data_IF_964470216787
#
_entry.id   IF_964470216787
#
_cell.length_a   1.000
_cell.length_b   1.000
_cell.length_c   1.000
_cell.angle_alpha   90.00
_cell.angle_beta   90.00
_cell.angle_gamma   90.00
#
_symmetry.space_group_name_H-M   'P 1'
#
loop_
_entity.id
_entity.type
_entity.pdbx_description
1 polymer ?
#
# COMPACT_ATOMS: atom_id res chain seq x y z
N UNK A 1 -26.01 -9.22 13.75
CA UNK A 1 -25.28 -8.45 12.27
C UNK A 1 -24.01 -9.23 12.27
N UNK A 2 -23.84 -9.59 11.23
CA UNK A 2 -22.49 -9.75 10.97
C UNK A 2 -21.26 -8.35 11.28
N UNK A 3 -20.32 -9.48 11.23
CA UNK A 3 -18.94 -8.00 11.89
C UNK A 3 -18.74 -7.25 10.88
N UNK A 4 -19.09 -5.75 10.36
CA UNK A 4 -18.19 -4.73 9.63
C UNK A 4 -16.93 -4.72 9.91
N UNK A 5 -16.04 -4.64 8.80
CA UNK A 5 -14.58 -4.26 8.81
C UNK A 5 -14.50 -3.07 7.86
N UNK A 6 -14.42 -1.36 8.22
CA UNK A 6 -14.25 0.12 7.18
C UNK A 6 -12.50 -0.33 7.38
N UNK A 7 -12.05 -0.32 6.13
CA UNK A 7 -10.66 0.14 5.81
C UNK A 7 -10.45 1.51 5.53
N UNK A 8 -9.21 1.86 6.21
CA UNK A 8 -8.86 3.02 5.44
C UNK A 8 -7.51 3.31 5.43
N UNK A 9 -6.97 3.68 4.72
CA UNK A 9 -5.35 3.36 3.86
C UNK A 9 -4.76 2.46 2.88
N UNK A 10 -3.92 1.59 3.64
CA UNK A 10 -3.21 1.35 2.99
C UNK A 10 -3.22 -0.30 2.09
N UNK A 11 -2.70 -0.64 1.48
CA UNK A 11 -2.60 -2.20 1.31
C UNK A 11 -2.28 -3.14 2.33
N UNK A 12 -1.79 -2.85 2.57
CA UNK A 12 -1.54 -3.70 3.93
C UNK A 12 -2.71 -3.55 5.24
N UNK A 13 -3.21 -2.52 5.41
CA UNK A 13 -4.64 -2.25 6.29
C UNK A 13 -5.58 -2.72 5.53
N UNK A 14 -5.67 -3.08 4.07
CA UNK A 14 -6.76 -4.23 3.63
C UNK A 14 -5.97 -5.52 3.85
N UNK A 15 -5.15 -6.02 4.15
CA UNK A 15 -4.79 -7.18 4.30
C UNK A 15 -5.19 -7.71 5.70
N UNK A 16 -4.80 -6.75 6.61
CA UNK A 16 -5.07 -6.93 7.80
C UNK A 16 -6.21 -7.54 8.35
N UNK A 17 -7.34 -6.40 7.66
CA UNK A 17 -8.65 -6.54 7.49
C UNK A 17 -9.58 -8.16 7.54
N UNK A 18 -8.82 -8.55 6.56
CA UNK A 18 -9.14 -9.82 6.28
C UNK A 18 -8.70 -10.88 7.48
N UNK A 19 -7.65 -10.76 8.30
CA UNK A 19 -7.01 -11.36 9.68
C UNK A 19 -8.22 -10.76 10.59
N UNK A 20 -7.87 -9.72 10.51
CA UNK A 20 -9.27 -9.22 11.55
C UNK A 20 -10.91 -9.07 11.47
N UNK A 21 -11.57 -10.17 10.27
CA UNK A 21 -12.60 -10.17 10.51
C UNK A 21 -12.62 -11.60 10.98
N UNK A 22 -12.01 -12.50 11.00
CA UNK A 22 -11.26 -14.01 11.24
C UNK A 22 -11.25 -14.09 12.68
N UNK A 23 -10.32 -13.17 13.10
CA UNK A 23 -10.15 -12.94 14.92
C UNK A 23 -11.19 -12.33 15.50
N UNK A 24 -12.13 -11.01 14.76
CA UNK A 24 -13.39 -10.75 15.78
C UNK A 24 -14.14 -12.05 15.48
N UNK A 25 -14.53 -12.69 14.50
CA UNK A 25 -15.48 -14.10 14.69
C UNK A 25 -15.40 -15.04 15.87
N UNK A 26 -13.60 -15.02 15.48
CA UNK A 26 -13.28 -16.38 16.62
C UNK A 26 -13.47 -15.29 17.63
N UNK A 27 -13.64 -14.39 18.11
CA UNK A 27 -13.97 -13.64 19.45
C UNK A 27 -15.41 -13.50 19.95
N UNK A 28 -16.20 -14.11 19.37
CA UNK A 28 -17.71 -13.52 19.37
C UNK A 28 -18.31 -12.59 18.96
N UNK A 29 -17.47 -11.62 18.00
CA UNK A 29 -18.40 -9.99 18.06
C UNK A 29 -19.64 -10.95 16.70
N UNK A 30 -19.37 -11.89 15.92
CA UNK A 30 -20.64 -11.96 14.87
C UNK A 30 -22.05 -12.49 15.15
N UNK A 31 -21.75 -12.88 16.64
CA UNK A 31 -22.68 -13.25 17.34
C UNK A 31 -23.40 -11.97 18.85
N UNK A 32 -22.85 -10.95 18.26
CA UNK A 32 -23.19 -9.76 18.95
C UNK A 32 -24.74 -9.27 18.37
N UNK A 33 -25.78 -9.53 19.15
CA UNK A 33 -27.07 -8.80 18.46
C UNK A 33 -27.00 -8.06 17.89
N UNK A 34 -26.67 -6.91 18.46
CA UNK A 34 -26.60 -5.17 17.10
C UNK A 34 -25.47 -5.17 16.76
N UNK A 35 -24.47 -6.52 16.63
CA UNK A 35 -23.54 -6.45 15.75
C UNK A 35 -22.33 -5.91 16.09
N UNK A 36 -21.32 -5.78 15.39
CA UNK A 36 -20.12 -4.81 15.56
C UNK A 36 -19.30 -3.93 14.10
N UNK A 37 -18.84 -2.83 14.51
CA UNK A 37 -18.08 -2.32 13.43
C UNK A 37 -16.77 -1.81 13.40
N UNK A 38 -15.76 -2.56 13.06
CA UNK A 38 -14.27 -2.18 13.31
C UNK A 38 -13.63 -1.55 11.97
N UNK A 39 -13.20 -0.44 12.49
CA UNK A 39 -12.47 1.15 12.23
C UNK A 39 -10.80 0.92 11.56
N UNK A 40 -10.38 -0.04 10.64
CA UNK A 40 -9.13 -0.25 10.47
C UNK A 40 -8.55 1.32 9.98
N UNK A 41 -8.03 2.07 10.71
CA UNK A 41 -7.30 3.76 10.68
C UNK A 41 -6.07 3.56 9.98
N UNK A 42 -5.71 4.78 9.66
CA UNK A 42 -4.29 5.25 8.47
C UNK A 42 -3.93 6.28 9.45
N UNK A 43 -2.53 6.89 9.58
CA UNK A 43 -1.85 7.58 10.09
C UNK A 43 -0.88 8.30 9.09
N UNK A 44 -1.08 8.29 7.82
CA UNK A 44 -0.43 8.73 7.62
C UNK A 44 -0.70 9.94 6.47
N UNK A 45 -1.82 10.35 6.44
CA UNK A 45 -2.14 12.29 6.16
C UNK A 45 -3.30 12.70 7.22
N UNK A 46 -3.40 14.01 7.85
CA UNK A 46 -4.27 13.89 8.81
C UNK A 46 -5.78 14.39 8.27
N UNK A 47 -5.92 14.02 7.16
CA UNK A 47 -7.12 13.73 6.49
C UNK A 47 -7.73 12.98 6.03
N UNK A 48 -6.93 11.11 6.18
CA UNK A 48 -7.35 10.40 6.47
C UNK A 48 -7.81 10.12 7.87
N UNK A 49 -7.45 10.45 9.02
CA UNK A 49 -7.59 10.62 10.59
C UNK A 49 -9.28 11.34 10.01
N UNK A 50 -9.31 12.35 9.54
CA UNK A 50 -10.75 13.15 9.74
C UNK A 50 -11.32 11.98 9.50
N UNK A 51 -11.04 12.00 8.09
CA UNK A 51 -12.19 10.69 7.21
C UNK A 51 -12.53 9.77 8.26
N UNK A 52 -12.00 8.74 8.92
CA UNK A 52 -12.14 8.05 9.82
C UNK A 52 -13.29 8.39 10.87
N UNK A 53 -12.54 9.56 11.39
CA UNK A 53 -13.71 9.76 12.52
C UNK A 53 -14.52 10.34 11.98
N UNK A 54 -14.62 11.01 10.95
CA UNK A 54 -16.35 11.69 10.48
C UNK A 54 -17.24 10.16 10.54
N UNK A 55 -16.29 8.95 9.87
CA UNK A 55 -17.17 7.71 9.64
C UNK A 55 -17.42 6.98 10.60
N UNK A 56 -17.13 6.93 12.13
CA UNK A 56 -16.97 6.80 13.08
C UNK A 56 -18.56 7.14 13.81
N UNK A 57 -18.78 8.26 13.68
CA UNK A 57 -20.11 9.66 13.94
C UNK A 57 -20.90 9.04 12.98
N UNK A 58 -20.75 9.00 12.01
CA UNK A 58 -22.05 8.25 10.97
C UNK A 58 -22.39 7.39 11.65
N UNK A 59 -21.57 6.32 11.42
CA UNK A 59 -22.20 4.39 12.14
C UNK A 59 -22.64 4.35 13.28
N UNK A 60 -21.78 5.18 14.15
CA UNK A 60 -22.65 5.40 15.40
C UNK A 60 -24.36 5.75 15.32
N UNK A 61 -24.68 6.98 14.32
CA UNK A 61 -25.53 7.45 14.07
C UNK A 61 -26.51 6.28 13.59
N UNK A 62 -26.06 5.98 12.38
CA UNK A 62 -26.57 4.80 11.61
C UNK A 62 -27.25 3.16 12.68
N UNK A 63 -26.28 3.31 13.41
CA UNK A 63 -26.35 2.00 14.27
C UNK A 63 -26.34 2.42 15.79
N UNK A 64 -27.27 3.29 16.58
CA UNK A 64 -26.72 3.31 18.25
C UNK A 64 -26.01 1.94 18.52
N UNK A 65 -26.21 0.81 18.78
CA UNK A 65 -26.22 0.06 19.54
C UNK A 65 -24.99 -1.21 19.03
N UNK A 66 -24.75 -0.96 18.08
CA UNK A 66 -23.73 -1.53 17.14
C UNK A 66 -22.42 -1.48 18.18
N UNK A 67 -21.84 -2.30 18.18
CA UNK A 67 -20.33 -2.18 19.12
C UNK A 67 -19.42 -1.27 17.97
N UNK A 68 -18.58 -0.59 18.29
CA UNK A 68 -17.98 -0.02 17.45
C UNK A 68 -16.21 0.18 18.32
N UNK A 69 -15.10 -0.57 17.37
CA UNK A 69 -14.33 -0.84 17.65
C UNK A 69 -13.20 0.03 16.07
N UNK A 70 -11.98 0.78 16.98
CA UNK A 70 -11.09 1.24 16.58
C UNK A 70 -9.89 0.75 16.27
N UNK A 71 -9.41 1.11 15.05
CA UNK A 71 -7.77 0.38 15.38
C UNK A 71 -6.82 1.01 14.20
N UNK A 72 -5.47 0.11 13.85
CA UNK A 72 -4.78 0.94 12.96
C UNK A 72 -3.88 1.77 13.51
N UNK A 73 -2.87 2.21 12.06
CA UNK A 73 -2.39 2.93 12.89
C UNK A 73 -2.43 4.69 13.61
N UNK A 74 -3.60 5.22 13.24
CA UNK A 74 -3.90 6.53 13.61
C UNK A 74 -4.61 5.99 15.33
N UNK A 75 -4.94 4.50 15.77
CA UNK A 75 -5.06 4.45 16.92
C UNK A 75 -4.17 4.12 17.70
N UNK A 76 -3.21 3.84 16.93
CA UNK A 76 -1.66 3.36 17.61
C UNK A 76 -1.09 4.98 17.86
N UNK A 77 -0.92 5.70 17.03
CA UNK A 77 0.01 6.97 17.14
C UNK A 77 -1.02 8.26 17.94
N UNK A 78 -2.68 7.65 18.09
CA UNK A 78 -3.16 9.39 18.30
C UNK A 78 -4.49 8.35 19.29
N UNK A 79 -3.98 7.82 19.77
CA UNK A 79 -5.25 6.86 20.88
C UNK A 79 -6.36 7.67 21.34
N UNK A 80 -5.70 8.50 22.39
CA UNK A 80 -6.11 10.00 22.75
C UNK A 80 -7.22 10.62 21.90
N UNK A 81 -7.22 10.84 21.01
CA UNK A 81 -8.11 11.29 19.95
C UNK A 81 -9.54 10.74 19.60
N UNK A 82 -9.42 9.27 19.82
CA UNK A 82 -10.53 8.21 19.55
C UNK A 82 -10.78 8.03 21.23
N UNK A 83 -9.99 8.36 22.15
CA UNK A 83 -10.63 7.81 23.37
C UNK A 83 -11.42 8.82 23.81
N UNK A 84 -11.31 9.98 23.24
CA UNK A 84 -11.91 11.36 23.15
C UNK A 84 -13.46 11.32 22.49
N UNK A 85 -13.87 10.44 21.83
CA UNK A 85 -15.14 9.77 21.05
C UNK A 85 -15.99 9.10 21.67
N UNK A 86 -16.97 9.88 22.18
CA UNK A 86 -18.11 9.19 22.68
C UNK A 86 -18.67 7.96 22.16
N UNK A 87 -18.65 7.89 20.58
CA UNK A 87 -18.79 6.55 19.62
C UNK A 87 -18.14 5.50 19.90
N UNK A 88 -17.27 5.64 20.17
CA UNK A 88 -15.90 4.59 20.39
C UNK A 88 -15.68 3.80 21.76
N UNK A 89 -16.73 2.59 21.26
CA UNK A 89 -16.50 1.52 22.91
C UNK A 89 -14.84 0.37 22.88
N UNK A 90 -14.30 0.59 21.77
CA UNK A 90 -12.72 0.15 21.99
C UNK A 90 -11.91 -0.15 21.07
N UNK A 91 -10.75 0.53 21.69
CA UNK A 91 -9.38 0.90 21.19
C UNK A 91 -8.70 -0.03 21.03
N UNK A 92 -7.85 -0.52 19.90
CA UNK A 92 -6.99 -1.61 19.62
C UNK A 92 -5.88 -1.27 19.34
N UNK A 93 -4.39 -1.18 19.79
CA UNK A 93 -3.36 -1.23 19.39
C UNK A 93 -3.13 -2.02 17.38
N UNK A 94 -1.94 -1.93 17.03
CA UNK A 94 -1.90 -1.98 15.57
C UNK A 94 -1.33 -3.64 15.78
N UNK A 95 -1.17 -3.79 16.52
CA UNK A 95 -0.54 -5.48 16.85
C UNK A 95 -1.55 -6.07 17.47
N UNK A 96 -2.59 -5.80 18.23
CA UNK A 96 -3.27 -5.77 19.37
C UNK A 96 -4.96 -6.70 18.30
N UNK A 97 -4.95 -5.91 17.14
CA UNK A 97 -5.67 -6.36 16.35
C UNK A 97 -6.15 -7.93 15.47
N UNK A 98 -4.75 -8.44 15.68
CA UNK A 98 -4.08 -9.31 15.03
C UNK A 98 -4.42 -10.75 15.63
N UNK A 99 -4.87 -10.21 17.20
CA UNK A 99 -5.32 -11.52 18.11
C UNK A 99 -6.71 -11.10 18.55
N UNK A 100 -7.63 -12.22 18.37
CA UNK A 100 -8.99 -12.66 18.75
C UNK A 100 -8.95 -12.31 20.18
N UNK A 101 -8.05 -13.00 21.15
CA UNK A 101 -8.24 -12.21 22.48
C UNK A 101 -8.50 -10.80 22.85
N UNK A 102 -7.77 -10.15 21.62
CA UNK A 102 -7.94 -8.75 21.98
C UNK A 102 -9.22 -8.18 21.95
N UNK A 103 -9.93 -8.73 21.19
CA UNK A 103 -11.46 -8.09 20.67
C UNK A 103 -12.66 -8.87 22.18
N UNK A 104 -12.22 -9.80 22.65
CA UNK A 104 -13.25 -10.59 24.00
C UNK A 104 -12.99 -8.99 25.04
N UNK A 105 -14.40 -9.68 25.92
CA UNK A 105 -14.55 -8.43 26.74
C UNK A 105 -13.54 -9.55 27.87
N UNK A 106 -12.20 -9.10 28.47
CA UNK A 106 -11.95 -10.08 29.77
C UNK A 106 -12.77 -10.21 30.67
N UNK A 107 -13.27 -11.84 31.50
CA UNK A 107 -14.00 -11.93 32.83
C UNK A 107 -13.44 -11.16 33.82
N UNK A 108 -14.08 -10.43 34.45
CA UNK A 108 -14.45 -9.99 36.06
C UNK A 108 -13.59 -10.38 36.72
N UNK A 109 -12.32 -10.83 36.55
CA UNK A 109 -11.03 -10.93 37.82
C UNK A 109 -10.04 -9.25 38.16
N UNK A 110 -11.35 -8.74 38.43
CA UNK A 110 -10.36 -7.51 39.34
C UNK A 110 -9.39 -6.57 39.14
N UNK A 111 -9.25 -6.47 37.53
CA UNK A 111 -8.51 -6.11 36.74
C UNK A 111 -9.42 -4.97 35.62
N UNK A 112 -9.49 -3.67 35.95
CA UNK A 112 -10.01 -2.98 35.13
C UNK A 112 -11.39 -3.02 33.66
N UNK A 113 -12.67 -3.18 34.31
CA UNK A 113 -13.40 -3.86 33.23
C UNK A 113 -13.41 -2.60 31.83
N UNK A 114 -12.83 -1.92 32.12
CA UNK A 114 -13.25 -0.39 31.50
C UNK A 114 -11.99 -0.23 30.89
N UNK A 115 -11.23 -0.87 30.04
CA UNK A 115 -9.81 -0.28 29.28
C UNK A 115 -10.56 -0.07 27.84
N UNK A 116 -10.94 1.54 27.81
CA UNK A 116 -11.12 1.59 26.63
C UNK A 116 -9.85 1.52 25.36
N UNK A 117 -9.04 1.50 26.04
CA UNK A 117 -7.72 1.62 25.58
C UNK A 117 -6.69 0.46 25.58
N UNK A 118 -6.58 -0.69 24.30
CA UNK A 118 -5.70 -1.11 24.66
C UNK A 118 -4.39 -1.08 23.88
N UNK A 119 -3.63 -0.43 23.72
CA UNK A 119 -2.83 0.16 22.97
C UNK A 119 -1.11 0.24 23.51
N UNK A 120 -0.41 -1.04 23.12
CA UNK A 120 0.75 -1.63 23.71
C UNK A 120 1.77 -0.57 22.78
N UNK A 121 3.24 -0.95 23.78
CA UNK A 121 4.25 -0.48 22.65
C UNK A 121 4.52 -0.97 21.89
N UNK A 122 4.45 -0.31 20.55
CA UNK A 122 4.73 -0.92 19.16
C UNK A 122 6.16 -1.27 18.99
N UNK A 123 7.01 -1.01 19.55
CA UNK A 123 8.52 -0.46 19.70
C UNK A 123 9.02 -2.07 20.03
N UNK A 124 8.02 -3.01 21.17
CA UNK A 124 9.18 -4.24 21.77
C UNK A 124 8.55 -5.06 20.85
N UNK A 125 7.02 -5.18 19.89
CA UNK A 125 7.06 -6.04 18.66
C UNK A 125 7.89 -6.38 17.50
N UNK A 126 8.71 -8.34 18.22
CA UNK A 126 9.62 -8.21 17.76
C UNK A 126 9.38 -9.27 16.40
N UNK A 127 8.05 -9.97 16.13
CA UNK A 127 7.11 -10.95 15.45
C UNK A 127 6.39 -10.18 14.37
N UNK A 128 5.99 -10.63 13.45
CA UNK A 128 5.15 -10.46 12.50
C UNK A 128 4.29 -11.19 12.10
N UNK A 129 3.71 -12.10 12.74
CA UNK A 129 3.03 -12.83 12.30
C UNK A 129 2.05 -13.79 11.40
N UNK A 130 2.57 -14.84 10.73
CA UNK A 130 1.71 -15.48 9.27
C UNK A 130 0.58 -15.71 9.14
N UNK A 131 -0.24 -14.66 9.62
CA UNK A 131 -1.30 -15.17 9.49
C UNK A 131 -1.99 -15.14 7.89
N UNK A 132 -2.33 -16.25 7.44
CA UNK A 132 -2.30 -16.57 6.22
C UNK A 132 -3.84 -16.34 6.06
N UNK A 133 -4.31 -15.79 4.97
CA UNK A 133 -5.49 -15.21 4.16
C UNK A 133 -5.68 -16.44 3.30
N UNK A 134 -7.16 -17.13 3.11
CA UNK A 134 -7.50 -17.94 1.94
C UNK A 134 -8.14 -17.25 0.72
N UNK A 135 -9.00 -16.04 0.87
CA UNK A 135 -9.26 -15.28 0.09
C UNK A 135 -9.43 -13.83 0.68
N UNK A 136 -9.22 -12.79 -0.41
CA UNK A 136 -9.47 -11.27 -0.02
C UNK A 136 -11.02 -11.37 -1.48
N UNK A 137 -11.81 -11.09 -0.56
CA UNK A 137 -13.75 -11.09 -1.30
C UNK A 137 -13.27 -10.09 -2.08
N UNK A 138 -14.00 -10.39 -3.31
CA UNK A 138 -14.30 -9.08 -4.07
C UNK A 138 -12.94 -8.30 -4.71
N UNK A 139 -12.15 -9.29 -4.56
CA UNK A 139 -10.91 -8.71 -5.76
C UNK A 139 -9.91 -9.86 -6.20
N UNK A 140 -9.89 -9.27 -7.93
CA UNK A 140 -9.47 -10.08 -8.37
C UNK A 140 -8.05 -10.23 -8.11
N UNK A 141 -7.22 -9.48 -7.10
CA UNK A 141 -5.70 -9.96 -6.46
C UNK A 141 -5.50 -9.95 -5.15
N UNK A 142 -4.74 -11.25 -4.99
CA UNK A 142 -4.19 -11.15 -3.78
C UNK A 142 -2.74 -10.64 -3.12
N UNK A 143 -3.38 -9.72 -1.83
CA UNK A 143 -2.05 -9.33 -1.11
C UNK A 143 -1.32 -9.93 -0.34
N UNK A 144 0.03 -10.14 -0.80
CA UNK A 144 0.56 -10.99 1.01
C UNK A 144 1.59 -10.10 1.59
N UNK A 145 1.44 -10.00 2.39
CA UNK A 145 2.18 -9.32 3.57
C UNK A 145 3.82 -9.99 3.73
N UNK A 146 4.72 -9.24 3.37
CA UNK A 146 6.16 -9.59 3.19
C UNK A 146 7.13 -9.33 4.46
N UNK A 147 6.75 -8.01 4.27
CA UNK A 147 7.11 -6.88 5.72
C UNK A 147 6.25 -6.31 6.43
N UNK A 148 6.53 -5.84 8.04
CA UNK A 148 6.02 -4.76 8.11
C UNK A 148 6.47 -3.86 9.26
N UNK A 149 6.29 -2.99 9.87
CA UNK A 149 7.26 -2.07 10.10
C UNK A 149 7.74 -0.91 9.84
N UNK A 150 9.05 -0.28 9.99
CA UNK A 150 10.06 -0.16 9.38
C UNK A 150 11.51 1.16 10.51
N UNK A 151 12.39 0.45 9.85
CA UNK A 151 13.46 0.70 11.03
C UNK A 151 14.18 2.45 9.83
N UNK A 152 13.88 2.87 9.03
CA UNK A 152 13.77 3.98 8.38
C UNK A 152 13.35 4.86 8.82
N UNK A 153 14.34 5.74 9.51
CA UNK A 153 13.55 7.33 10.29
C UNK A 153 13.36 8.55 9.61
N UNK A 154 12.73 8.50 8.27
CA UNK A 154 12.26 9.58 7.53
C UNK A 154 11.28 10.79 8.48
N UNK A 155 12.40 11.85 8.07
CA UNK A 155 11.85 13.17 9.35
C UNK A 155 10.68 13.54 8.97
N UNK A 156 9.66 12.65 8.23
CA UNK A 156 8.29 13.35 8.27
C UNK A 156 7.34 12.05 8.21
N UNK A 157 7.55 10.66 8.28
CA UNK A 157 7.21 9.90 8.53
C UNK A 157 7.01 9.19 10.03
N UNK A 158 5.48 8.92 10.33
CA UNK A 158 5.10 8.45 11.61
C UNK A 158 4.81 6.60 11.63
N UNK A 159 5.52 6.36 10.64
CA UNK A 159 4.64 4.68 10.31
C UNK A 159 5.51 4.21 11.48
N UNK A 160 6.70 4.34 11.60
CA UNK A 160 7.88 3.82 12.94
C UNK A 160 7.05 3.55 14.06
N UNK A 161 6.19 4.77 14.61
CA UNK A 161 5.24 5.03 15.72
C UNK A 161 3.90 4.26 15.90
N UNK A 162 3.70 4.00 14.78
CA UNK A 162 2.16 3.38 14.24
C UNK A 162 2.39 1.72 14.16
N UNK A 163 3.74 1.38 13.56
CA UNK A 163 3.76 0.09 13.29
C UNK A 163 5.24 -0.90 13.46
N UNK A 164 6.02 -0.06 14.59
CA UNK A 164 7.30 -0.35 15.08
C UNK A 164 8.58 -0.79 14.17
N UNK A 165 9.03 -1.23 14.80
CA UNK A 165 10.75 -1.46 13.87
C UNK A 165 10.52 -2.28 12.41
N UNK A 166 11.79 -2.64 11.41
CA UNK A 166 10.99 -3.80 11.04
C UNK A 166 11.39 -4.97 11.12
N UNK A 167 9.77 -5.72 10.40
CA UNK A 167 9.76 -7.05 11.11
C UNK A 167 9.74 -7.88 9.35
N UNK A 168 10.29 -9.19 9.22
CA UNK A 168 9.66 -9.78 8.16
C UNK A 168 9.37 -11.25 8.08
N UNK A 169 8.24 -11.62 7.34
CA UNK A 169 7.48 -13.16 7.66
C UNK A 169 8.70 -13.94 6.80
N UNK A 170 8.81 -14.95 7.37
CA UNK A 170 10.22 -15.92 6.94
C UNK A 170 9.46 -16.34 5.40
N UNK A 171 10.44 -16.35 4.71
CA UNK A 171 10.05 -17.20 3.06
C UNK A 171 9.40 -18.22 3.01
N UNK A 172 9.59 -18.78 3.71
CA UNK A 172 8.71 -20.46 3.65
C UNK A 172 7.02 -20.43 3.54
N UNK A 173 6.60 -19.13 4.75
CA UNK A 173 5.45 -18.85 5.28
C UNK A 173 5.17 -17.70 3.96
N UNK A 174 5.52 -17.15 3.38
CA UNK A 174 5.41 -15.90 2.07
C UNK A 174 4.59 -16.98 1.42
N UNK A 175 5.84 -18.41 0.69
CA UNK A 175 5.97 -18.98 -0.40
C UNK A 175 4.44 -20.24 -0.38
N UNK A 176 4.28 -20.42 1.44
CA UNK A 176 2.98 -21.21 1.14
C UNK A 176 1.33 -20.26 1.21
N UNK A 177 1.54 -19.33 1.49
CA UNK A 177 0.49 -18.44 1.52
C UNK A 177 0.16 -18.00 0.20
N UNK A 178 1.44 -17.75 -1.11
CA UNK A 178 1.12 -17.82 -2.53
C UNK A 178 0.61 -18.70 -2.80
N UNK A 179 1.08 -19.53 -2.47
CA UNK A 179 0.98 -21.33 -3.30
C UNK A 179 -0.99 -21.29 -2.56
N UNK A 180 -1.20 -21.54 -1.28
CA UNK A 180 -2.68 -21.28 -1.17
C UNK A 180 -3.11 -20.30 -2.07
N UNK A 181 -3.10 -19.21 -2.24
CA UNK A 181 -3.90 -18.36 -2.77
C UNK A 181 -3.93 -18.58 -4.27
N UNK A 182 -2.61 -19.10 -4.69
CA UNK A 182 -3.14 -19.35 -6.51
C UNK A 182 -3.80 -20.94 -6.56
N UNK A 183 -3.87 -21.58 -5.90
CA UNK A 183 -4.47 -23.24 -5.74
C UNK A 183 -6.38 -22.45 -5.57
N UNK A 184 -6.28 -21.10 -4.85
CA UNK A 184 -8.20 -20.53 -4.36
C UNK A 184 -8.63 -19.85 -5.66
N UNK A 185 -7.45 -19.58 -7.00
CA UNK A 185 -7.67 -19.43 -8.54
C UNK A 185 -7.24 -18.02 -8.49
N UNK A 186 -6.15 -17.18 -7.52
CA UNK A 186 -5.90 -16.02 -7.63
C UNK A 186 -4.49 -16.27 -9.15
N UNK A 187 -5.41 -15.17 -9.84
CA UNK A 187 -4.07 -15.20 -11.10
C UNK A 187 -3.17 -14.31 -10.89
N UNK A 188 -3.35 -13.13 -9.76
CA UNK A 188 -2.04 -12.27 -10.01
C UNK A 188 -1.60 -12.15 -7.93
N UNK A 189 -0.69 -12.45 -7.29
CA UNK A 189 -0.69 -11.62 -5.82
C UNK A 189 0.55 -10.46 -5.93
N UNK A 190 0.43 -9.89 -5.21
CA UNK A 190 0.67 -8.63 -5.21
C UNK A 190 1.65 -8.54 -3.09
N UNK A 191 3.11 -8.48 -3.73
CA UNK A 191 3.67 -8.76 -2.00
C UNK A 191 3.99 -7.21 -1.88
N UNK A 192 3.34 -7.20 -0.48
CA UNK A 192 2.86 -6.17 0.47
C UNK A 192 4.22 -5.72 1.44
N UNK A 193 4.77 -4.71 1.35
CA UNK A 193 5.24 -4.10 3.26
C UNK A 193 5.55 -2.92 3.07
N UNK A 194 5.84 -1.94 3.93
CA UNK A 194 5.56 -1.07 4.99
C UNK A 194 7.13 -0.41 3.71
N UNK A 195 8.58 -1.09 4.39
CA UNK A 195 9.48 -0.60 3.50
C UNK A 195 10.03 -2.14 2.68
N UNK A 196 9.25 -2.68 2.13
CA UNK A 196 9.63 -3.58 1.27
C UNK A 196 11.39 -4.04 1.08
N UNK A 197 11.65 -3.26 0.65
CA UNK A 197 13.27 -3.47 0.14
C UNK A 197 14.13 -4.11 1.59
N UNK A 198 13.20 -3.36 2.38
CA UNK A 198 14.23 -3.90 4.06
C UNK A 198 13.74 -5.36 4.17
N UNK A 199 13.35 -6.11 3.63
CA UNK A 199 12.90 -7.62 3.98
C UNK A 199 14.35 -8.12 4.17
N UNK A 200 14.72 -8.82 5.37
CA UNK A 200 15.05 -10.33 5.75
C UNK A 200 16.66 -10.07 6.24
N UNK A 201 16.96 -8.49 6.55
CA UNK A 201 17.93 -8.30 7.95
C UNK A 201 17.35 -8.97 9.11
N UNK A 202 16.28 -9.19 9.52
CA UNK A 202 15.95 -9.48 10.75
C UNK A 202 15.88 -11.71 10.64
N UNK A 203 15.80 -12.05 9.62
CA UNK A 203 15.43 -13.55 9.44
C UNK A 203 17.52 -14.16 9.38
N UNK A 204 17.01 -15.51 9.48
CA UNK A 204 18.62 -15.99 9.22
C UNK A 204 19.03 -16.17 7.69
N UNK A 205 20.11 -15.86 7.85
CA UNK A 205 20.98 -15.53 6.49
C UNK A 205 20.53 -13.94 5.80
N UNK A 206 20.16 -13.30 6.14
CA UNK A 206 19.89 -11.53 5.69
C UNK A 206 19.92 -12.02 4.78
N UNK A 207 18.26 -12.27 4.11
CA UNK A 207 18.06 -12.98 2.82
C UNK A 207 17.52 -11.17 2.54
N UNK A 208 17.57 -10.98 1.36
CA UNK A 208 16.90 -9.73 1.01
C UNK A 208 16.00 -9.86 -0.31
N UNK A 209 14.75 -9.06 -0.59
CA UNK A 209 13.53 -8.97 -1.41
C UNK A 209 13.99 -9.37 -2.78
N UNK A 210 14.76 -9.53 -3.50
CA UNK A 210 14.75 -9.88 -4.69
C UNK A 210 15.68 -11.42 -4.82
N UNK A 211 15.52 -12.16 -3.80
CA UNK A 211 15.84 -13.47 -3.42
C UNK A 211 14.11 -14.23 -2.97
N UNK A 212 13.96 -13.42 -2.39
CA UNK A 212 12.12 -13.71 -2.43
C UNK A 212 11.50 -14.08 -3.28
N UNK A 213 11.92 -12.90 -4.54
CA UNK A 213 11.14 -12.82 -5.27
C UNK A 213 11.38 -14.05 -6.04
N UNK A 214 12.40 -14.23 -6.53
CA UNK A 214 13.02 -15.19 -7.20
C UNK A 214 12.28 -16.66 -7.01
N UNK A 215 12.70 -17.01 -5.60
CA UNK A 215 12.05 -18.12 -4.93
C UNK A 215 10.77 -18.48 -4.59
N UNK A 216 9.77 -17.14 -4.47
CA UNK A 216 8.13 -17.28 -5.35
C UNK A 216 8.14 -17.74 -6.39
N UNK A 217 8.39 -17.31 -7.12
CA UNK A 217 8.60 -17.40 -8.78
C UNK A 217 9.01 -18.95 -9.38
N UNK A 218 10.13 -19.27 -8.80
CA UNK A 218 10.49 -20.82 -8.44
C UNK A 218 9.65 -21.87 -7.86
N UNK A 219 9.23 -21.67 -6.89
CA UNK A 219 8.40 -22.61 -6.12
C UNK A 219 7.33 -23.04 -6.35
N UNK A 220 6.44 -21.88 -7.16
CA UNK A 220 4.79 -21.16 -6.99
C UNK A 220 4.98 -21.27 -8.66
N UNK A 221 5.13 -22.54 -9.53
CA UNK A 221 5.14 -22.52 -11.01
C UNK A 221 3.66 -22.08 -11.86
N UNK A 222 2.51 -22.31 -10.69
CA UNK A 222 1.83 -21.95 -10.97
C UNK A 222 1.28 -20.31 -11.22
N UNK A 223 1.63 -19.44 -10.84
CA UNK A 223 1.66 -18.37 -10.46
C UNK A 223 1.66 -17.78 -11.93
N UNK A 224 0.91 -16.92 -11.67
CA UNK A 224 0.66 -16.20 -13.53
C UNK A 224 1.30 -14.68 -13.47
N UNK A 225 0.85 -14.00 -12.44
CA UNK A 225 1.44 -12.39 -12.04
C UNK A 225 1.97 -12.51 -10.88
N UNK A 226 3.21 -11.91 -10.80
CA UNK A 226 3.59 -11.27 -9.48
C UNK A 226 3.73 -9.82 -9.55
N UNK A 227 2.97 -9.13 -8.27
CA UNK A 227 3.89 -7.71 -8.47
C UNK A 227 3.95 -7.43 -7.53
N UNK A 228 4.95 -6.46 -7.49
CA UNK A 228 5.42 -5.93 -6.01
C UNK A 228 5.01 -4.29 -5.78
N UNK A 229 4.40 -3.72 -4.43
CA UNK A 229 4.09 -2.73 -4.00
C UNK A 229 5.32 -2.01 -3.85
N UNK A 230 5.01 -0.74 -2.77
CA UNK A 230 6.32 0.16 -3.32
C UNK A 230 7.93 -1.01 -2.79
N UNK A 231 8.72 0.42 -3.28
CA UNK A 231 9.95 -0.11 -3.38
C UNK A 231 10.93 0.89 -3.19
N UNK A 232 11.76 1.26 -2.41
CA UNK A 232 12.92 1.77 -2.24
C UNK A 232 14.15 1.52 -3.63
N UNK A 233 14.27 2.14 -4.90
CA UNK A 233 15.06 2.10 -5.70
C UNK A 233 16.32 1.79 -5.30
N UNK A 234 17.15 2.27 -4.21
CA UNK A 234 18.46 2.18 -4.04
C UNK A 234 18.57 1.05 -3.37
N UNK A 235 17.58 0.09 -3.03
CA UNK A 235 17.94 -0.91 -2.06
C UNK A 235 17.71 -2.24 -3.10
N UNK A 236 17.18 -1.75 -4.49
CA UNK A 236 16.82 -3.07 -5.52
C UNK A 236 18.21 -3.94 -5.39
N UNK A 237 18.27 -5.25 -5.16
CA UNK A 237 19.69 -6.08 -5.17
C UNK A 237 19.73 -6.64 -6.59
N UNK A 238 20.63 -6.96 -7.00
CA UNK A 238 20.89 -7.83 -7.81
C UNK A 238 20.04 -9.09 -8.34
N UNK A 239 19.43 -9.51 -7.75
CA UNK A 239 18.55 -10.76 -7.47
C UNK A 239 17.32 -9.95 -8.32
N UNK A 240 16.91 -9.30 -7.60
CA UNK A 240 15.59 -8.21 -7.92
C UNK A 240 15.60 -7.55 -9.45
N UNK A 241 17.21 -7.22 -9.47
CA UNK A 241 17.19 -6.13 -11.30
C UNK A 241 17.38 -7.84 -12.39
N UNK A 242 17.65 -8.79 -11.83
CA UNK A 242 17.55 -9.51 -12.76
C UNK A 242 16.42 -10.31 -12.88
N UNK A 243 15.51 -10.96 -11.91
CA UNK A 243 14.09 -11.00 -12.07
C UNK A 243 13.58 -9.88 -12.77
N UNK A 244 13.72 -8.55 -12.89
CA UNK A 244 13.26 -8.07 -13.45
C UNK A 244 13.55 -7.91 -15.02
N UNK A 245 14.77 -8.23 -15.48
CA UNK A 245 15.04 -8.78 -16.48
C UNK A 245 14.68 -9.38 -17.18
N UNK A 246 14.43 -10.89 -16.39
CA UNK A 246 14.61 -11.81 -17.57
C UNK A 246 12.99 -12.99 -16.62
N UNK A 247 12.14 -12.17 -15.97
CA UNK A 247 10.92 -13.36 -15.16
C UNK A 247 9.85 -12.24 -15.52
N UNK A 248 9.01 -12.71 -16.76
CA UNK A 248 7.94 -12.37 -17.34
C UNK A 248 6.55 -12.26 -16.26
N UNK A 249 6.65 -13.22 -15.42
CA UNK A 249 5.87 -13.51 -14.04
C UNK A 249 5.75 -12.16 -13.65
N UNK A 250 6.85 -12.20 -13.30
CA UNK A 250 7.02 -10.39 -12.55
C UNK A 250 6.83 -9.19 -13.39
N UNK A 251 5.64 -8.68 -13.12
CA UNK A 251 4.69 -7.38 -13.62
C UNK A 251 5.68 -6.90 -13.91
N UNK A 252 5.90 -6.01 -15.21
CA UNK A 252 6.74 -4.67 -15.55
C UNK A 252 5.99 -3.36 -15.11
N UNK A 253 5.63 -3.14 -13.55
CA UNK A 253 5.84 -1.84 -12.99
C UNK A 253 6.50 -2.31 -11.49
N UNK A 254 7.28 -1.04 -11.15
CA UNK A 254 7.94 -0.45 -10.35
C UNK A 254 6.77 0.75 -9.66
N UNK A 255 6.62 0.70 -8.05
CA UNK A 255 5.76 2.00 -7.70
C UNK A 255 7.36 1.94 -6.61
N UNK A 256 7.84 3.89 -6.90
CA UNK A 256 9.01 4.07 -6.34
C UNK A 256 8.98 4.75 -5.11
N UNK A 257 9.35 4.72 -4.18
CA UNK A 257 9.31 5.79 -2.67
C UNK A 257 9.89 7.05 -3.03
N UNK A 258 9.87 7.56 -3.92
CA UNK A 258 10.89 8.98 -4.34
C UNK A 258 11.02 10.12 -3.41
N UNK A 259 9.56 10.13 -2.99
CA UNK A 259 9.30 11.42 -2.14
C UNK A 259 9.72 13.04 -2.89
N UNK A 260 10.76 13.13 -3.12
CA UNK A 260 11.16 14.14 -3.42
C UNK A 260 12.03 14.25 -5.39
N UNK A 261 12.26 15.57 -5.51
CA UNK A 261 13.62 14.88 -7.01
C UNK A 261 14.73 16.28 -6.14
N UNK A 262 14.77 16.52 -5.30
CA UNK A 262 15.68 17.83 -4.65
C UNK A 262 16.49 17.05 -4.07
N UNK A 263 17.76 17.24 -4.04
CA UNK A 263 18.69 16.58 -3.08
C UNK A 263 19.05 17.23 -1.70
N UNK A 264 18.72 18.51 -1.81
CA UNK A 264 18.54 19.35 -0.27
C UNK A 264 17.20 18.52 0.64
N UNK A 265 16.05 18.41 -0.26
CA UNK A 265 14.87 17.91 0.47
C UNK A 265 14.90 16.45 0.77
N UNK A 266 14.94 15.86 -0.05
CA UNK A 266 15.75 14.30 -0.04
C UNK A 266 16.64 14.18 1.22
N UNK A 267 17.89 15.29 1.62
CA UNK A 267 18.59 14.91 2.64
C UNK A 267 17.75 15.31 3.57
N UNK A 268 16.93 16.54 3.71
CA UNK A 268 16.25 16.50 4.96
C UNK A 268 14.79 15.79 5.03
N UNK A 269 14.83 14.78 4.16
CA UNK A 269 13.37 13.76 4.59
C UNK A 269 14.39 12.46 5.16
N UNK A 270 15.80 13.10 4.96
CA UNK A 270 16.52 11.69 5.25
C UNK A 270 16.39 10.88 4.51
N UNK A 271 16.28 10.97 3.19
CA UNK A 271 16.23 9.32 2.17
C UNK A 271 17.38 9.06 2.27
N UNK A 272 17.56 7.53 1.45
CA UNK A 272 18.80 6.69 1.15
C UNK A 272 19.52 6.93 0.25
N UNK A 273 18.76 7.89 -1.04
CA UNK A 273 19.16 8.38 -2.16
C UNK A 273 18.86 9.81 -2.68
N UNK A 274 19.82 10.03 -4.01
CA UNK A 274 20.13 11.52 -4.18
C UNK A 274 19.11 11.24 -5.33
N UNK A 275 19.00 12.63 -5.68
CA UNK A 275 18.06 12.84 -7.29
C UNK A 275 18.28 12.01 -8.48
N UNK A 276 19.45 11.88 -8.95
CA UNK A 276 20.08 11.22 -10.00
C UNK A 276 20.12 9.40 -9.70
N UNK A 277 20.69 9.19 -8.38
CA UNK A 277 20.72 7.68 -8.12
C UNK A 277 19.70 7.49 -8.76
N UNK A 278 18.42 8.44 -8.12
CA UNK A 278 16.61 7.52 -9.23
C UNK A 278 16.41 7.89 -10.65
N UNK A 279 17.23 8.69 -10.82
CA UNK A 279 17.03 8.43 -12.49
C UNK A 279 17.93 7.39 -12.98
N UNK A 280 19.62 7.44 -12.74
CA UNK A 280 20.34 6.25 -13.04
C UNK A 280 19.37 5.09 -12.80
N UNK A 281 18.76 4.65 -11.87
CA UNK A 281 18.13 3.49 -11.74
C UNK A 281 16.50 3.13 -12.93
N UNK A 282 15.93 4.29 -12.63
CA UNK A 282 15.11 4.02 -14.10
C UNK A 282 15.96 4.27 -15.44
N UNK A 283 16.77 4.15 -15.99
CA UNK A 283 17.43 4.50 -16.78
C UNK A 283 18.19 2.84 -16.82
N UNK A 284 18.71 2.43 -15.42
CA UNK A 284 18.99 0.67 -15.75
C UNK A 284 18.03 0.14 -16.10
N UNK A 285 16.83 0.00 -15.25
CA UNK A 285 15.78 -0.63 -15.20
C UNK A 285 14.98 -0.69 -16.48
N UNK A 286 15.34 0.41 -17.12
CA UNK A 286 14.36 0.93 -18.39
C UNK A 286 15.26 -0.14 -19.69
N UNK A 287 16.53 0.15 -19.74
CA UNK A 287 17.71 -0.52 -20.59
C UNK A 287 17.59 -2.21 -20.38
N UNK A 288 16.90 -2.73 -18.84
CA UNK A 288 16.86 -4.05 -18.55
C UNK A 288 15.23 -4.80 -19.34
N UNK A 289 14.30 -3.73 -19.01
CA UNK A 289 13.06 -4.18 -19.51
C UNK A 289 12.60 -2.46 -19.86
N UNK A 290 12.08 -2.67 -21.49
CA UNK A 290 11.57 -1.47 -21.94
C UNK A 290 10.29 -0.85 -21.95
N UNK A 291 9.53 -1.94 -21.63
CA UNK A 291 8.39 -2.17 -21.29
C UNK A 291 7.91 -1.80 -19.74
N UNK A 292 8.61 -1.30 -19.27
CA UNK A 292 8.48 -1.38 -17.93
C UNK A 292 7.78 0.30 -17.28
N UNK A 293 7.06 0.27 -16.37
CA UNK A 293 6.30 1.37 -15.92
C UNK A 293 6.43 2.09 -14.47
N UNK A 294 6.70 2.96 -14.34
CA UNK A 294 6.49 3.33 -13.01
C UNK A 294 6.40 4.40 -12.65
N UNK A 295 5.49 4.34 -11.37
CA UNK A 295 4.93 4.86 -9.90
C UNK A 295 5.42 5.61 -9.67
N UNK A 296 5.11 6.63 -8.42
CA UNK A 296 5.94 7.18 -7.60
C UNK A 296 5.36 8.06 -6.39
N UNK A 297 5.70 7.97 -5.17
CA UNK A 297 4.91 8.85 -4.20
C UNK A 297 6.23 10.24 -4.01
N UNK A 298 5.32 11.27 -4.55
CA UNK A 298 5.86 12.69 -4.45
C UNK A 298 5.25 13.60 -3.13
N UNK A 299 5.89 14.06 -2.51
CA UNK A 299 5.27 14.94 -1.36
C UNK A 299 5.84 16.56 -2.08
N UNK A 300 5.05 17.52 -2.36
CA UNK A 300 4.97 18.67 -2.22
C UNK A 300 5.14 19.29 -0.92
N UNK A 301 5.44 20.45 -1.13
CA UNK A 301 5.54 21.66 -0.07
C UNK A 301 6.17 21.52 1.18
N UNK A 302 7.01 20.04 1.35
CA UNK A 302 7.77 19.66 2.59
C UNK A 302 8.68 20.92 3.26
N UNK A 303 8.60 21.04 4.18
CA UNK A 303 9.44 22.38 5.41
C UNK A 303 10.49 22.99 4.82
N UNK A 304 11.03 23.72 4.77
CA UNK A 304 12.13 24.86 3.58
C UNK A 304 12.02 24.97 2.29
N UNK A 305 11.15 23.79 1.58
CA UNK A 305 11.19 23.70 0.20
C UNK A 305 10.66 24.97 -0.34
N UNK A 306 12.08 25.84 -1.43
CA UNK A 306 12.14 26.60 -1.96
C UNK A 306 10.99 26.65 -3.62
N UNK A 307 11.17 27.26 -3.93
CA UNK A 307 10.43 27.03 -5.54
C UNK A 307 11.46 26.38 -6.32
N UNK A 308 12.50 26.26 -6.24
CA UNK A 308 13.92 26.12 -6.97
C UNK A 308 13.29 24.66 -7.15
N UNK A 309 13.45 24.01 -5.48
CA UNK A 309 13.85 22.84 -5.14
C UNK A 309 12.47 22.33 -5.57
N UNK A 310 11.46 23.07 -5.03
CA UNK A 310 9.97 22.16 -6.29
C UNK A 310 10.12 22.28 -7.80
N UNK A 311 10.72 22.75 -8.42
CA UNK A 311 10.77 23.12 -9.91
C UNK A 311 11.29 21.54 -9.96
N UNK A 312 12.41 21.44 -9.57
CA UNK A 312 13.27 19.56 -9.83
C UNK A 312 12.64 18.76 -9.64
N UNK A 313 11.57 18.66 -8.26
CA UNK A 313 10.73 17.88 -8.28
C UNK A 313 9.66 17.36 -9.26
N UNK A 314 9.38 18.78 -10.25
CA UNK A 314 8.50 18.47 -11.15
C UNK A 314 9.45 18.03 -12.89
N UNK A 315 10.83 18.16 -12.73
CA UNK A 315 11.32 17.86 -13.44
C UNK A 315 12.09 16.45 -13.25
N UNK A 316 11.96 15.42 -11.96
CA UNK A 316 12.42 14.01 -11.94
C UNK A 316 11.22 13.55 -12.59
N UNK A 317 9.58 13.76 -12.99
CA UNK A 317 8.33 13.23 -13.91
C UNK A 317 8.82 12.37 -15.09
N UNK A 318 9.86 13.78 -15.85
CA UNK A 318 9.91 13.25 -17.06
C UNK A 318 11.53 12.51 -17.18
N UNK A 319 12.29 13.03 -15.94
CA UNK A 319 13.61 11.94 -16.53
C UNK A 319 13.91 11.07 -15.84
N UNK A 320 12.97 10.56 -15.07
CA UNK A 320 12.70 8.64 -14.38
C UNK A 320 11.74 8.51 -15.39
N UNK A 321 10.90 9.49 -16.11
CA UNK A 321 9.61 8.58 -17.24
C UNK A 321 8.69 8.16 -15.96
N UNK A 322 8.06 9.21 -14.86
CA UNK A 322 6.98 8.48 -13.87
C UNK A 322 6.08 8.69 -14.96
N UNK A 323 5.11 7.33 -14.68
CA UNK A 323 3.93 7.57 -15.41
C UNK A 323 2.52 7.91 -13.96
N UNK A 324 2.98 6.93 -13.65
CA UNK A 324 1.32 7.04 -11.70
C UNK A 324 2.30 7.74 -11.15
N UNK A 325 1.59 9.44 -10.63
CA UNK A 325 1.98 9.97 -9.56
C UNK A 325 1.30 9.91 -8.42
N UNK A 326 1.40 9.55 -7.79
CA UNK A 326 0.73 10.13 -6.38
C UNK A 326 1.43 10.79 -5.58
N UNK A 327 0.67 12.42 -5.63
CA UNK A 327 1.00 13.60 -4.78
C UNK A 327 0.41 13.41 -3.77
N UNK A 328 1.38 13.88 -2.68
CA UNK A 328 0.82 13.82 -1.72
C UNK A 328 1.33 15.66 -0.83
N UNK A 329 0.24 16.45 -0.51
CA UNK A 329 0.54 17.55 0.05
C UNK A 329 1.22 17.50 1.32
N UNK A 330 2.18 17.73 1.76
CA UNK A 330 2.61 17.24 2.81
C UNK A 330 1.97 17.99 4.44
N UNK A 331 1.58 17.24 5.38
CA UNK A 331 1.03 17.19 6.41
C UNK A 331 1.65 16.94 7.51
N UNK A 332 2.24 17.86 8.37
CA UNK A 332 2.78 18.09 9.61
C UNK A 332 2.25 16.62 10.65
N UNK A 333 3.25 15.76 10.69
CA UNK A 333 2.65 15.02 11.73
C UNK A 333 3.29 15.51 13.65
N UNK A 334 2.31 15.53 14.38
CA UNK A 334 3.31 15.85 15.81
C UNK A 334 4.31 14.38 15.92
N UNK A 335 5.08 14.97 16.90
CA UNK A 335 6.36 13.76 17.40
C UNK A 335 7.71 13.88 15.58
N UNK A 336 7.18 13.96 14.68
CA UNK A 336 8.05 14.49 13.70
C UNK A 336 9.25 14.96 13.84
N UNK A 337 10.04 14.84 13.37
CA UNK A 337 11.35 15.86 13.14
C UNK A 337 10.95 16.45 12.13
N UNK A 338 10.15 16.55 11.33
CA UNK A 338 9.87 17.56 9.94
C UNK A 338 8.62 18.47 10.39
N UNK A 339 7.90 18.32 11.22
CA UNK A 339 6.68 18.87 11.97
C UNK A 339 7.56 20.21 12.94
N UNK A 340 8.89 20.37 13.24
CA UNK A 340 9.56 21.25 13.92
C UNK A 340 10.64 21.74 13.16
N UNK A 341 10.21 21.74 11.85
CA UNK A 341 11.10 22.56 10.78
C UNK A 341 10.32 23.55 10.57
N UNK A 342 11.24 24.63 9.63
CA UNK A 342 10.17 26.27 9.39
C UNK A 342 9.50 25.38 8.37
N UNK A 343 7.66 26.03 8.57
CA UNK A 343 6.98 25.31 7.59
C UNK A 343 6.69 26.13 6.15
N UNK A 344 6.46 25.30 5.24
CA UNK A 344 5.80 26.17 3.84
C UNK A 344 4.05 26.46 4.37
N UNK A 345 3.90 28.13 4.22
CA UNK A 345 2.64 27.83 3.79
C UNK A 345 1.57 27.23 3.24
N UNK A 346 0.52 26.98 3.75
CA UNK A 346 -0.74 25.91 3.29
C UNK A 346 -1.39 26.24 1.82
N UNK A 347 -1.21 27.34 1.59
CA UNK A 347 -1.87 28.26 0.27
C UNK A 347 -0.38 27.45 -0.79
N UNK A 348 0.90 27.76 -0.67
CA UNK A 348 2.21 26.89 -1.24
C UNK A 348 1.84 25.92 -1.46
N UNK A 349 1.83 24.89 -0.57
CA UNK A 349 1.73 23.52 -0.57
C UNK A 349 0.31 23.27 -1.24
N UNK A 350 -0.51 23.75 -1.06
CA UNK A 350 -1.04 22.98 -2.12
C UNK A 350 -1.35 23.15 -3.24
N UNK A 351 -1.07 24.87 -3.61
CA UNK A 351 -0.39 25.04 -5.42
C UNK A 351 0.29 24.01 -5.90
N UNK A 352 1.36 24.25 -5.26
CA UNK A 352 2.40 23.18 -5.59
C UNK A 352 2.08 21.53 -5.75
N UNK A 353 0.96 20.82 -4.72
CA UNK A 353 0.53 19.61 -4.85
C UNK A 353 -0.27 19.80 -6.13
N UNK A 354 -0.89 20.77 -6.59
CA UNK A 354 -1.67 21.04 -7.91
C UNK A 354 -1.13 20.69 -8.70
N UNK A 355 -0.43 22.20 -9.35
CA UNK A 355 0.68 21.66 -10.55
C UNK A 355 1.64 20.51 -10.48
N UNK A 356 2.43 19.58 -9.77
CA UNK A 356 2.65 18.40 -9.78
C UNK A 356 1.74 17.20 -10.00
N UNK A 357 0.67 17.57 -9.61
CA UNK A 357 -0.55 16.53 -10.62
C UNK A 357 -0.55 16.67 -11.64
N UNK A 358 -0.73 18.68 -12.12
CA UNK A 358 -0.77 18.49 -13.63
C UNK A 358 0.13 18.15 -14.47
N UNK A 359 1.50 17.93 -13.86
CA UNK A 359 2.71 17.45 -14.91
C UNK A 359 2.01 15.96 -14.65
N UNK A 360 2.11 15.30 -13.34
CA UNK A 360 1.87 13.63 -13.70
C UNK A 360 0.71 13.27 -14.52
N UNK A 361 -0.89 14.29 -14.51
CA UNK A 361 -1.80 13.71 -15.57
C UNK A 361 -1.26 13.67 -17.29
N UNK A 362 -0.39 14.85 -17.37
CA UNK A 362 0.44 15.09 -18.46
C UNK A 362 1.27 13.71 -18.69
N UNK A 363 1.83 13.39 -18.39
CA UNK A 363 2.26 11.75 -18.54
C UNK A 363 2.01 11.08 -18.38
N UNK A 364 0.80 10.91 -17.48
CA UNK A 364 -0.11 9.95 -17.92
C UNK A 364 -0.96 9.28 -19.19
N UNK A 365 -1.24 10.82 -19.36
CA UNK A 365 -2.24 10.93 -21.16
C UNK A 365 -0.86 10.44 -22.06
N UNK A 366 0.29 10.75 -21.82
CA UNK A 366 1.02 9.97 -22.59
C UNK A 366 1.54 8.77 -22.77
N UNK A 367 1.26 8.41 -21.76
CA UNK A 367 1.50 6.74 -21.57
C UNK A 367 0.07 6.35 -22.32
N UNK A 368 -1.33 6.55 -21.68
CA UNK A 368 -2.33 6.11 -22.12
C UNK A 368 -1.84 6.36 -24.18
N UNK A 369 -1.44 7.75 -24.61
CA UNK A 369 -1.07 7.50 -26.17
C UNK A 369 -0.23 6.39 -26.89
N UNK A 370 0.33 6.17 -25.58
CA UNK A 370 1.65 5.17 -26.37
C UNK A 370 1.43 3.98 -26.38
N UNK A 371 0.01 3.90 -25.38
CA UNK A 371 -0.51 2.05 -25.67
C UNK A 371 -1.36 2.41 -26.92
N UNK A 372 -1.70 3.23 -27.71
CA UNK A 372 -2.75 2.50 -28.38
C UNK A 372 -2.31 2.30 -29.36
N UNK A 373 -2.81 0.73 -30.46
CA UNK A 373 -2.48 0.08 -30.97
C UNK A 373 -2.05 -1.19 -30.69
N UNK A 374 -1.81 -1.50 -29.57
CA UNK A 374 -1.00 -2.39 -28.60
C UNK A 374 -1.84 -3.43 -28.50
N UNK A 375 -1.26 -4.55 -27.89
CA UNK A 375 -1.80 -5.97 -28.01
C UNK A 375 -1.37 -5.71 -26.54
N UNK A 376 -2.28 -6.16 -25.54
CA UNK A 376 -2.22 -6.16 -23.81
C UNK A 376 -2.87 -7.13 -23.57
N UNK A 377 -2.07 -7.46 -22.44
CA UNK A 377 -2.68 -8.86 -21.21
C UNK A 377 -3.48 -7.91 -20.08
N UNK A 378 -5.07 -8.07 -20.19
CA UNK A 378 -5.68 -7.24 -18.65
C UNK A 378 -6.11 -8.08 -17.90
N UNK A 379 -5.61 -7.88 -16.75
CA UNK A 379 -6.14 -8.58 -15.70
C UNK A 379 -7.61 -7.99 -14.48
N UNK A 380 -8.97 -8.64 -15.18
CA UNK A 380 -10.21 -8.38 -15.10
C UNK A 380 -10.41 -7.88 -13.41
N UNK A 381 -10.52 -6.38 -13.44
CA UNK A 381 -10.55 -6.24 -11.70
C UNK A 381 -12.24 -6.60 -11.17
N UNK A 382 -13.03 -6.13 -12.08
CA UNK A 382 -14.48 -6.11 -11.59
C UNK A 382 -15.17 -5.75 -12.78
N UNK A 383 -16.49 -6.05 -12.96
CA UNK A 383 -17.17 -6.11 -14.17
C UNK A 383 -16.92 -4.42 -15.22
N UNK A 384 -16.67 -4.67 -16.25
CA UNK A 384 -16.62 -3.38 -17.20
C UNK A 384 -15.00 -2.81 -17.09
N UNK A 385 -13.74 -3.32 -16.11
CA UNK A 385 -13.04 -2.66 -15.57
C UNK A 385 -11.74 -3.58 -15.25
N UNK A 386 -10.38 -3.41 -16.28
CA UNK A 386 -9.55 -4.50 -15.91
C UNK A 386 -8.07 -3.84 -16.14
N UNK A 387 -6.71 -4.28 -15.54
CA UNK A 387 -5.43 -3.42 -15.79
C UNK A 387 -4.68 -4.21 -16.90
N UNK A 388 -3.68 -3.27 -17.41
CA UNK A 388 -2.76 -3.98 -18.25
C UNK A 388 -1.59 -4.42 -17.39
N UNK A 389 -0.34 -4.99 -17.83
CA UNK A 389 0.39 -5.47 -16.65
C UNK A 389 1.12 -4.44 -16.15
N UNK A 390 1.36 -3.30 -16.91
CA UNK A 390 1.72 -1.93 -16.80
C UNK A 390 0.62 -1.26 -15.66
N UNK A 391 -0.01 -1.65 -15.25
CA UNK A 391 -1.18 -1.42 -14.51
C UNK A 391 -2.03 0.10 -14.49
N UNK A 392 -1.80 0.08 -16.10
CA UNK A 392 -2.98 1.09 -16.75
C UNK A 392 -4.64 0.43 -16.52
N UNK A 393 -4.96 1.36 -16.25
CA UNK A 393 -6.85 1.06 -16.41
C UNK A 393 -7.42 0.74 -17.63
N UNK A 394 -7.98 -0.12 -18.00
CA UNK A 394 -8.27 -0.64 -19.59
C UNK A 394 -9.89 -0.87 -19.47
N UNK A 395 -11.07 0.05 -20.20
CA UNK A 395 -12.46 -0.54 -19.97
C UNK A 395 -12.39 -1.74 -20.94
N UNK A 396 -13.08 -2.64 -20.78
CA UNK A 396 -13.49 -3.75 -21.19
C UNK A 396 -15.41 -4.08 -21.36
N UNK A 397 -15.42 -4.69 -22.35
CA UNK A 397 -17.09 -5.43 -22.61
C UNK A 397 -17.61 -6.13 -21.85
N UNK A 398 -16.41 -7.71 -21.43
CA UNK A 398 -16.78 -8.86 -21.08
C UNK A 398 -15.97 -9.64 -20.36
N UNK A 399 -16.20 -10.38 -19.59
CA UNK A 399 -15.49 -11.40 -18.77
C UNK A 399 -15.35 -11.19 -17.40
N UNK A 400 -15.05 -12.15 -16.46
CA UNK A 400 -14.80 -12.16 -15.01
C UNK A 400 -13.99 -11.54 -14.48
N UNK A 401 -14.02 -11.33 -13.10
CA UNK A 401 -13.13 -10.84 -12.21
C UNK A 401 -12.22 -12.06 -11.77
N UNK A 402 -10.64 -11.69 -11.99
CA UNK A 402 -9.60 -12.46 -12.07
C UNK A 402 -9.39 -12.95 -13.23
N UNK A 403 -10.25 -13.01 -14.87
CA UNK A 403 -9.75 -13.42 -15.50
C UNK A 403 -8.90 -12.25 -16.23
N UNK A 404 -7.65 -13.50 -16.50
CA UNK A 404 -6.38 -12.79 -17.36
C UNK A 404 -6.83 -12.53 -19.30
N UNK A 405 -7.25 -11.80 -19.98
CA UNK A 405 -7.76 -11.51 -20.99
C UNK A 405 -6.80 -10.84 -22.58
N UNK A 406 -6.29 -11.09 -23.70
CA UNK A 406 -5.76 -10.51 -24.46
C UNK A 406 -6.82 -9.47 -25.23
N UNK A 407 -6.82 -8.26 -25.29
CA UNK A 407 -7.21 -7.20 -25.90
C UNK A 407 -6.49 -5.96 -27.03
N UNK A 408 -6.65 -5.49 -27.70
CA UNK A 408 -6.11 -4.55 -28.53
C UNK A 408 -6.57 -3.29 -28.36
N UNK A 409 -5.79 -2.37 -27.38
CA UNK A 409 -5.99 -0.48 -27.36
C UNK A 409 -6.37 -0.30 -28.36
N UNK A 410 -7.43 0.88 -28.32
CA UNK A 410 -7.82 0.96 -29.94
C UNK A 410 -8.11 3.02 -29.44
N UNK A 411 -7.48 3.34 -28.30
CA UNK A 411 -7.55 4.75 -28.04
C UNK A 411 -7.62 4.20 -25.77
N UNK A 412 -8.32 5.95 -26.07
CA UNK A 412 -7.93 6.28 -24.50
C UNK A 412 -9.34 7.64 -23.94
N UNK A 413 -9.98 7.71 -23.05
CA UNK A 413 -10.62 8.49 -22.76
C UNK A 413 -9.68 9.42 -21.80
N UNK A 414 -8.71 9.37 -21.57
CA UNK A 414 -7.96 10.38 -20.72
C UNK A 414 -7.71 9.94 -19.63
N UNK A 415 -8.45 9.00 -18.83
CA UNK A 415 -8.09 8.17 -17.83
C UNK A 415 -8.11 6.22 -17.98
N UNK A 416 -8.78 5.80 -18.62
CA UNK A 416 -9.00 4.70 -18.81
C UNK A 416 -8.89 4.03 -20.58
N UNK A 417 -7.63 3.17 -21.03
CA UNK A 417 -8.01 2.75 -22.35
C UNK A 417 -8.74 1.85 -22.92
N UNK A 418 -9.32 2.06 -23.77
CA UNK A 418 -10.62 1.64 -24.54
C UNK A 418 -9.71 0.22 -25.30
N UNK A 419 -10.47 -0.40 -25.54
CA UNK A 419 -9.96 -1.90 -25.98
C UNK A 419 -10.88 -2.65 -26.65
N UNK A 420 -10.52 -3.27 -27.54
CA UNK A 420 -11.51 -4.18 -28.59
C UNK A 420 -11.04 -5.57 -28.42
N UNK A 421 -11.80 -6.88 -28.39
CA UNK A 421 -11.34 -7.91 -28.77
C UNK A 421 -10.42 -8.47 -29.70
N UNK A 422 -8.95 -9.03 -29.28
CA UNK A 422 -7.91 -9.23 -30.63
C UNK A 422 -9.20 -10.53 -31.33
N UNK A 423 -8.65 -10.04 -32.81
CA UNK A 423 -9.44 -11.24 -33.82
C UNK A 423 -8.48 -12.40 -33.68
N UNK A 424 -9.20 -13.16 -33.48
CA UNK A 424 -8.31 -14.27 -33.93
C UNK A 424 -7.50 -14.38 -35.38
N UNK A 425 -6.21 -14.66 -34.93
CA UNK A 425 -5.23 -14.68 -36.30
C UNK A 425 -5.51 -15.60 -37.00
N UNK A 426 -6.41 -15.90 -38.31
CA UNK A 426 -6.02 -16.80 -39.21
C UNK A 426 -4.98 -17.17 -39.26
N UNK A 427 -4.89 -18.51 -39.33
CA UNK A 427 -3.99 -19.67 -39.33
C UNK A 427 -3.13 -19.68 -40.37
#
# INVERSE_FOLDING_TARGET
MSVEVVTFGCRLNTYESEVMKREADAAGLGELKDGAIIFNTCAVTSEAVRQARQAIRKARRDNPEARIIVTGCAAQTESAKFEAMDEVDLILGNEEKLKSNSYRMLPDFGVNQFEKVRVNDIMEVRETASHMVDAIEGRARAFVQVQNGCDHRCTFCIIPYGRGNSRSVPMGGVIDQVKRLVDNGYAEVVLTGVDMTSYGPDLPGSLRLGKLVKTVLTQVPGLQRLRLSSIDSIEADDDLMDAIANEKRLMPHLHLSLQAGDDMILKRMKRRHLRDDSIRFCEDVRALRPDIVFGADIIAGFPTETEEMFANSMKIVEECGLTHLHVFPYSAREGTPAARMPQVRREIVKERAARLRAVGDRAYEKHLTSLNGTHQRLLIEKEGIARTEGFTLAVIDQGKPGEIIDRIVTGHDGEKLLTRQAEPQAA
#
